data_IF_737539336050
#
_entry.id   IF_737539336050
#
_cell.length_a   1.000
_cell.length_b   1.000
_cell.length_c   1.000
_cell.angle_alpha   90.00
_cell.angle_beta   90.00
_cell.angle_gamma   90.00
#
_symmetry.space_group_name_H-M   'P 1'
#
loop_
_entity.id
_entity.type
_entity.pdbx_description
1 polymer ?
#
# COMPACT_ATOMS: atom_id res chain seq x y z
N UNK A 1 -15.51 25.44 -24.73
CA UNK A 1 -15.01 24.21 -25.39
C UNK A 1 -15.26 22.74 -25.74
N UNK A 2 -15.87 21.99 -26.60
CA UNK A 2 -16.26 20.96 -26.77
C UNK A 2 -15.11 19.65 -26.35
N UNK A 3 -14.90 19.42 -25.28
CA UNK A 3 -14.16 18.10 -25.14
C UNK A 3 -14.56 16.57 -24.74
N UNK A 4 -15.48 16.33 -25.96
CA UNK A 4 -15.90 14.94 -25.51
C UNK A 4 -15.16 13.65 -24.94
N UNK A 5 -13.98 13.65 -25.48
CA UNK A 5 -12.89 12.00 -24.89
C UNK A 5 -13.07 12.57 -23.36
N UNK A 6 -12.77 14.12 -22.85
CA UNK A 6 -12.37 14.19 -21.75
C UNK A 6 -12.90 14.01 -20.66
N UNK A 7 -14.25 14.71 -20.97
CA UNK A 7 -15.89 13.86 -20.69
C UNK A 7 -16.07 12.83 -19.94
N UNK A 8 -15.77 11.74 -21.64
CA UNK A 8 -16.14 10.10 -21.26
C UNK A 8 -15.01 9.68 -20.13
N UNK A 9 -13.54 10.41 -20.26
CA UNK A 9 -12.34 9.78 -19.27
C UNK A 9 -13.55 10.01 -18.10
N UNK A 10 -13.36 11.24 -17.77
CA UNK A 10 -13.78 11.85 -16.06
C UNK A 10 -15.44 11.27 -15.73
N UNK A 11 -16.72 10.69 -16.44
CA UNK A 11 -17.34 10.13 -16.86
C UNK A 11 -17.43 8.44 -16.23
N UNK A 12 -16.36 7.95 -16.60
CA UNK A 12 -15.96 6.36 -16.13
C UNK A 12 -15.02 6.04 -15.37
N UNK A 13 -14.31 7.63 -14.66
CA UNK A 13 -13.56 7.75 -13.57
C UNK A 13 -15.06 8.04 -12.33
N UNK A 14 -15.90 8.38 -12.81
CA UNK A 14 -17.06 8.88 -11.74
C UNK A 14 -17.44 7.64 -11.78
N UNK A 15 -17.84 6.47 -13.06
CA UNK A 15 -18.90 5.06 -13.35
C UNK A 15 -17.80 3.79 -12.42
N UNK A 16 -16.74 4.25 -12.37
CA UNK A 16 -15.95 3.18 -11.46
C UNK A 16 -15.72 2.88 -10.32
N UNK A 17 -15.98 4.61 -9.31
CA UNK A 17 -15.97 4.67 -8.30
C UNK A 17 -17.29 4.67 -7.63
N UNK A 18 -18.49 4.71 -8.42
CA UNK A 18 -19.95 4.62 -7.74
C UNK A 18 -20.33 3.55 -9.23
N UNK A 19 -20.57 2.55 -9.16
CA UNK A 19 -21.16 1.55 -10.61
C UNK A 19 -22.82 1.56 -10.66
N UNK A 20 -23.47 2.11 -9.03
CA UNK A 20 -24.57 1.69 -8.86
C UNK A 20 -25.68 3.38 -9.48
N UNK A 21 -24.50 4.46 -9.69
CA UNK A 21 -25.29 5.53 -10.46
C UNK A 21 -26.11 5.48 -11.59
N UNK A 22 -27.23 5.18 -11.68
CA UNK A 22 -28.06 5.21 -12.96
C UNK A 22 -27.44 6.21 -14.05
N UNK A 23 -27.88 7.85 -13.27
CA UNK A 23 -27.42 8.87 -14.63
C UNK A 23 -26.01 8.70 -15.51
N UNK A 24 -25.48 8.09 -14.36
CA UNK A 24 -23.76 8.07 -15.17
C UNK A 24 -23.49 7.22 -15.99
N UNK A 25 -24.78 5.98 -15.77
CA UNK A 25 -24.27 4.95 -17.29
C UNK A 25 -24.77 5.26 -18.35
N UNK A 26 -26.10 6.28 -18.06
CA UNK A 26 -26.86 6.81 -19.58
C UNK A 26 -26.08 7.70 -20.05
N UNK A 27 -24.63 8.44 -19.22
CA UNK A 27 -24.20 9.25 -19.84
C UNK A 27 -23.06 8.54 -20.24
N UNK A 28 -22.41 7.29 -19.72
CA UNK A 28 -21.66 6.88 -20.57
C UNK A 28 -21.87 6.22 -22.14
N UNK A 29 -23.18 5.75 -21.76
CA UNK A 29 -23.89 5.07 -23.08
C UNK A 29 -23.81 6.32 -23.81
N UNK A 30 -24.69 7.48 -23.93
CA UNK A 30 -24.55 8.47 -24.81
C UNK A 30 -22.85 9.23 -25.03
N UNK A 31 -21.66 9.06 -24.31
CA UNK A 31 -20.58 8.99 -24.59
C UNK A 31 -19.97 8.20 -25.92
N UNK A 32 -20.36 7.37 -25.62
CA UNK A 32 -20.16 5.84 -26.35
C UNK A 32 -20.71 6.44 -27.85
N UNK A 33 -21.78 7.02 -28.20
CA UNK A 33 -22.31 6.97 -29.40
C UNK A 33 -22.20 8.86 -30.29
N UNK A 34 -21.50 9.25 -28.78
CA UNK A 34 -20.71 10.63 -30.10
C UNK A 34 -19.45 10.13 -30.78
N UNK A 35 -19.78 11.25 -31.50
CA UNK A 35 -18.67 11.46 -32.85
C UNK A 35 -17.09 11.96 -32.39
N UNK A 36 -16.51 11.28 -32.26
CA UNK A 36 -15.31 11.38 -31.97
C UNK A 36 -14.52 11.06 -30.56
N UNK A 37 -15.60 9.92 -29.76
CA UNK A 37 -15.09 9.67 -28.79
C UNK A 37 -14.78 8.25 -29.23
N UNK A 38 -13.56 7.42 -28.72
CA UNK A 38 -13.26 6.28 -28.84
C UNK A 38 -12.99 5.23 -27.55
N UNK A 39 -12.88 3.96 -28.05
CA UNK A 39 -13.08 2.95 -26.41
C UNK A 39 -11.86 3.69 -25.13
N UNK A 40 -10.67 3.40 -26.00
CA UNK A 40 -9.18 3.88 -25.87
C UNK A 40 -9.70 5.75 -24.56
N UNK A 41 -10.48 6.35 -24.76
CA UNK A 41 -11.11 7.41 -24.57
C UNK A 41 -11.69 7.02 -22.70
N UNK A 42 -12.69 6.16 -22.57
CA UNK A 42 -13.02 5.70 -21.42
C UNK A 42 -12.19 4.96 -20.57
N UNK A 43 -11.12 6.14 -20.03
CA UNK A 43 -9.98 5.77 -19.21
C UNK A 43 -10.31 6.18 -17.54
N UNK A 44 -10.02 5.58 -16.65
CA UNK A 44 -10.02 5.96 -15.47
C UNK A 44 -8.73 6.71 -14.97
N UNK A 45 -9.35 7.50 -14.75
CA UNK A 45 -8.31 9.24 -14.50
C UNK A 45 -7.70 8.86 -13.31
N UNK A 46 -8.22 8.59 -11.87
CA UNK A 46 -7.78 8.06 -10.84
C UNK A 46 -7.50 6.59 -10.63
N UNK A 47 -6.85 5.74 -11.86
CA UNK A 47 -6.63 4.14 -11.68
C UNK A 47 -5.01 4.36 -10.85
N UNK A 48 -5.21 3.38 -9.94
CA UNK A 48 -4.01 2.72 -9.51
C UNK A 48 -3.11 2.21 -10.12
N UNK A 49 -1.95 1.99 -10.43
CA UNK A 49 -1.44 1.01 -11.83
C UNK A 49 -1.13 0.10 -11.01
N UNK A 50 -0.64 0.28 -9.56
CA UNK A 50 -0.04 -1.01 -8.48
C UNK A 50 -0.94 -2.02 -8.21
N UNK A 51 -2.48 -1.20 -7.91
CA UNK A 51 -3.45 -1.93 -7.85
C UNK A 51 -4.26 -2.94 -9.50
N UNK A 52 -3.98 -2.36 -9.99
CA UNK A 52 -4.25 -3.10 -11.34
C UNK A 52 -3.49 -3.92 -11.82
N UNK A 53 -2.08 -3.95 -11.51
CA UNK A 53 -0.72 -5.29 -11.70
C UNK A 53 -1.05 -6.14 -10.75
N UNK A 54 -1.42 -5.62 -9.56
CA UNK A 54 -1.39 -6.60 -8.38
C UNK A 54 -2.76 -7.36 -8.87
N UNK A 55 -4.02 -7.14 -9.42
CA UNK A 55 -5.05 -8.13 -9.51
C UNK A 55 -4.48 -8.81 -10.31
N UNK A 56 -4.14 -8.20 -11.45
CA UNK A 56 -3.72 -9.00 -12.67
C UNK A 56 -2.77 -10.53 -12.31
N UNK A 57 -1.34 -10.14 -11.59
CA UNK A 57 -0.69 -10.69 -10.83
C UNK A 57 -1.75 -12.19 -10.39
N UNK A 58 -2.32 -11.60 -9.15
CA UNK A 58 -3.56 -12.77 -8.19
C UNK A 58 -4.06 -13.39 -9.26
N UNK A 59 -4.69 -12.65 -10.22
CA UNK A 59 -5.57 -13.46 -11.32
C UNK A 59 -4.59 -14.73 -12.39
N UNK A 60 -3.35 -14.16 -12.83
CA UNK A 60 -2.70 -14.94 -13.37
C UNK A 60 -2.04 -16.36 -12.41
N UNK A 61 -1.81 -15.82 -11.02
CA UNK A 61 -1.68 -16.81 -9.97
C UNK A 61 -2.92 -17.89 -9.65
N UNK A 62 -4.09 -17.61 -9.94
CA UNK A 62 -5.23 -18.39 -9.81
C UNK A 62 -5.30 -19.12 -10.69
N UNK A 63 -4.92 -18.80 -11.87
CA UNK A 63 -4.83 -19.26 -13.30
C UNK A 63 -3.93 -20.13 -13.47
N UNK A 64 -3.15 -20.74 -12.79
CA UNK A 64 -1.62 -21.42 -12.25
C UNK A 64 -0.30 -21.15 -13.69
N UNK A 65 -0.70 -19.76 -14.18
CA UNK A 65 0.31 -19.47 -14.77
C UNK A 65 1.55 -18.14 -13.96
N UNK A 66 2.37 -19.23 -13.64
CA UNK A 66 3.25 -18.55 -12.78
C UNK A 66 3.62 -17.32 -13.04
N UNK A 67 4.98 -17.62 -14.49
CA UNK A 67 5.64 -16.51 -15.32
C UNK A 67 4.40 -15.24 -15.37
N UNK A 68 3.57 -15.28 -15.68
CA UNK A 68 2.91 -13.94 -15.79
C UNK A 68 2.02 -13.45 -14.27
N UNK A 69 1.99 -14.74 -13.71
CA UNK A 69 1.52 -13.58 -12.14
C UNK A 69 3.22 -12.90 -11.69
N UNK A 70 4.51 -13.71 -12.12
CA UNK A 70 5.84 -13.24 -11.31
C UNK A 70 5.81 -11.49 -11.87
N UNK A 71 5.58 -11.03 -13.47
CA UNK A 71 5.64 -10.29 -14.12
C UNK A 71 4.76 -9.42 -13.66
N UNK A 72 3.29 -9.56 -13.50
CA UNK A 72 2.89 -8.54 -13.13
C UNK A 72 2.84 -8.32 -11.40
N UNK A 73 3.07 -8.94 -10.55
CA UNK A 73 3.45 -8.65 -9.44
C UNK A 73 4.84 -7.91 -9.18
N UNK A 74 5.24 -8.26 -10.00
CA UNK A 74 6.95 -7.12 -9.37
C UNK A 74 6.46 -6.11 -10.41
N UNK A 75 5.73 -6.16 -11.16
CA UNK A 75 5.37 -4.70 -11.55
C UNK A 75 4.70 -3.69 -11.08
N UNK A 76 3.88 -4.54 -10.02
CA UNK A 76 2.91 -4.08 -8.82
C UNK A 76 4.12 -3.50 -8.05
N UNK A 77 4.85 -4.24 -7.65
CA UNK A 77 5.36 -3.82 -6.00
C UNK A 77 6.44 -2.04 -7.08
N UNK A 78 6.72 -2.25 -8.05
CA UNK A 78 7.32 -1.16 -8.62
C UNK A 78 6.58 0.12 -8.84
N UNK A 79 5.55 -0.02 -9.13
CA UNK A 79 4.50 1.25 -9.07
C UNK A 79 3.88 1.60 -7.72
N UNK A 80 3.88 0.78 -6.64
CA UNK A 80 3.48 0.69 -5.58
C UNK A 80 4.75 1.89 -4.59
N UNK A 81 5.77 1.41 -5.11
CA UNK A 81 6.95 2.39 -4.50
C UNK A 81 6.92 3.42 -5.15
N UNK A 82 6.63 4.12 -6.63
CA UNK A 82 6.24 5.17 -6.81
C UNK A 82 5.06 5.71 -6.21
N UNK A 83 4.62 5.04 -6.58
CA UNK A 83 2.51 6.09 -5.89
C UNK A 83 3.14 5.83 -3.89
N UNK A 84 3.69 5.38 -3.41
CA UNK A 84 4.53 5.64 -2.12
C UNK A 84 5.45 6.95 -2.04
N UNK A 85 6.40 7.05 -2.70
CA UNK A 85 7.00 7.68 -2.61
C UNK A 85 6.03 9.43 -2.83
N UNK A 86 5.37 9.29 -4.24
CA UNK A 86 4.54 10.70 -4.47
C UNK A 86 3.62 10.90 -3.13
N UNK A 87 2.58 9.51 -2.51
CA UNK A 87 1.94 10.28 -1.61
C UNK A 87 2.29 11.16 -0.55
N UNK A 88 3.93 10.06 -0.15
CA UNK A 88 4.73 10.87 0.94
C UNK A 88 4.99 12.17 0.98
N UNK A 89 5.34 12.06 -0.52
CA UNK A 89 5.69 13.99 -1.07
C UNK A 89 4.85 14.76 -0.64
N UNK A 90 3.26 14.34 -1.11
CA UNK A 90 2.43 15.44 -0.46
C UNK A 90 1.91 15.74 0.32
N UNK A 91 2.27 14.73 2.05
CA UNK A 91 2.33 15.01 2.97
C UNK A 91 3.64 15.91 4.08
N UNK A 92 4.44 16.36 2.62
CA UNK A 92 5.55 17.43 3.14
C UNK A 92 4.50 18.75 2.73
N UNK A 93 3.29 19.04 2.40
CA UNK A 93 2.68 20.47 3.03
C UNK A 93 3.07 21.55 3.78
N UNK A 94 2.36 22.51 3.86
CA UNK A 94 2.03 23.32 4.90
C UNK A 94 1.56 23.23 6.09
N UNK A 95 1.90 23.37 7.42
CA UNK A 95 0.91 23.37 8.14
C UNK A 95 -0.57 23.06 8.54
N UNK A 96 -1.04 22.35 8.99
CA UNK A 96 -2.73 22.52 8.46
C UNK A 96 -3.10 22.93 9.86
N UNK A 97 -3.61 23.73 9.88
CA UNK A 97 -4.58 24.56 11.18
C UNK A 97 -5.88 24.21 10.89
N UNK A 98 -6.58 23.11 10.48
CA UNK A 98 -7.80 22.95 10.30
C UNK A 98 -7.90 22.56 11.92
N UNK A 99 -9.51 23.28 12.56
CA UNK A 99 -9.77 22.82 13.92
C UNK A 99 -9.13 23.58 14.89
N UNK A 100 -7.95 24.66 14.82
CA UNK A 100 -7.11 25.38 15.44
C UNK A 100 -8.22 26.84 15.39
N UNK A 101 -8.46 27.22 16.49
CA UNK A 101 -8.75 28.87 16.48
C UNK A 101 -8.01 30.10 16.81
N UNK A 102 -7.44 30.38 15.43
CA UNK A 102 -6.21 31.27 15.32
C UNK A 102 -6.46 32.26 16.57
N UNK A 103 -7.56 32.77 17.14
CA UNK A 103 -7.05 34.04 18.06
C UNK A 103 -6.76 33.47 18.77
N UNK A 104 -6.59 32.13 19.58
CA UNK A 104 -6.86 31.56 20.63
C UNK A 104 -5.60 30.42 20.70
N UNK A 105 -4.80 29.83 19.71
CA UNK A 105 -3.78 28.83 19.56
C UNK A 105 -2.61 30.03 19.61
N UNK A 106 -1.94 29.61 20.90
CA UNK A 106 -0.43 30.80 20.81
C UNK A 106 0.33 29.71 21.17
N UNK A 107 0.84 28.89 20.31
CA UNK A 107 1.32 27.98 20.19
C UNK A 107 2.92 28.66 20.10
N UNK A 108 4.41 28.08 21.22
CA UNK A 108 5.31 28.63 20.72
C UNK A 108 6.10 27.59 19.79
N UNK A 109 7.89 28.42 19.06
CA UNK A 109 7.74 27.52 17.97
C UNK A 109 8.05 26.06 17.85
N UNK A 110 8.52 25.71 18.87
CA UNK A 110 8.67 24.20 19.49
C UNK A 110 7.76 23.67 19.28
N UNK A 111 6.79 23.83 19.60
CA UNK A 111 5.31 23.35 20.02
C UNK A 111 4.34 23.52 18.54
N UNK A 112 4.81 24.24 17.65
CA UNK A 112 4.08 24.32 16.41
C UNK A 112 5.33 23.35 15.28
N UNK A 113 6.48 23.09 15.42
CA UNK A 113 7.61 22.42 14.75
C UNK A 113 7.21 20.83 14.87
N UNK A 114 7.25 20.66 16.05
CA UNK A 114 6.83 19.05 16.94
C UNK A 114 5.01 18.99 15.96
N UNK A 115 4.17 19.64 16.59
CA UNK A 115 2.90 19.37 16.33
C UNK A 115 2.71 19.21 13.92
N UNK A 116 4.12 20.03 13.31
CA UNK A 116 3.85 19.95 12.14
C UNK A 116 4.86 18.36 11.92
N UNK A 117 5.57 18.28 12.42
CA UNK A 117 6.41 16.96 12.18
C UNK A 117 5.70 15.75 12.53
N UNK A 118 4.69 15.64 13.57
CA UNK A 118 3.78 15.13 14.39
C UNK A 118 2.77 14.60 12.74
N UNK A 119 1.85 15.86 12.30
CA UNK A 119 0.68 15.93 11.26
C UNK A 119 1.79 15.03 10.26
N UNK A 120 3.12 15.63 9.67
CA UNK A 120 3.33 15.22 8.51
C UNK A 120 3.78 13.61 8.87
N UNK A 121 4.28 12.89 9.76
CA UNK A 121 4.38 11.48 10.10
C UNK A 121 3.28 10.60 9.87
N UNK A 122 2.12 11.61 10.59
CA UNK A 122 0.88 10.30 10.34
C UNK A 122 0.52 10.75 9.12
N UNK A 123 0.06 11.45 8.41
CA UNK A 123 -0.06 11.61 7.18
C UNK A 123 0.67 10.43 6.07
N UNK A 124 2.39 10.50 6.55
CA UNK A 124 3.12 9.61 5.54
C UNK A 124 2.47 8.25 6.02
N UNK A 125 2.23 7.49 7.11
CA UNK A 125 2.05 6.26 7.46
C UNK A 125 -0.18 6.38 7.07
N UNK A 126 -0.80 7.33 7.14
CA UNK A 126 -1.71 6.83 6.54
C UNK A 126 -1.54 6.80 5.03
N UNK A 127 -0.41 7.04 4.02
CA UNK A 127 -0.06 6.14 3.17
C UNK A 127 -0.66 5.05 2.39
N UNK A 128 -0.14 3.86 3.47
CA UNK A 128 -0.24 2.55 3.42
C UNK A 128 -2.08 2.27 3.10
N UNK A 129 -2.63 2.85 4.19
CA UNK A 129 -4.05 2.69 3.78
C UNK A 129 -4.44 3.23 2.73
N UNK A 130 -4.07 4.40 2.35
CA UNK A 130 -4.67 4.72 0.90
C UNK A 130 -3.96 4.07 -0.15
N UNK A 131 -2.85 3.57 -0.34
CA UNK A 131 -2.33 2.80 -1.35
C UNK A 131 -3.21 1.69 -1.61
N UNK A 132 -3.34 1.07 -0.38
CA UNK A 132 -4.46 -0.27 -0.17
C UNK A 132 -5.71 -0.07 -0.47
N UNK A 133 -6.40 1.08 -0.46
CA UNK A 133 -7.70 1.51 -0.83
C UNK A 133 -7.91 1.33 -2.39
N UNK A 134 -9.27 0.64 -2.75
CA UNK A 134 -9.91 0.04 -4.68
C UNK A 134 -10.92 1.40 -4.14
N UNK A 135 -10.96 1.70 -5.37
CA UNK A 135 -12.39 2.74 -5.93
C UNK A 135 -13.55 1.45 -5.82
N UNK A 136 -14.79 2.31 -4.59
CA UNK A 136 -16.03 1.92 -4.72
C UNK A 136 -16.32 0.54 -3.58
N UNK A 137 -14.83 0.32 -2.54
CA UNK A 137 -14.81 -0.19 -1.88
C UNK A 137 -14.57 0.06 0.35
N UNK A 138 -15.33 -0.23 0.52
CA UNK A 138 -15.10 0.55 2.25
C UNK A 138 -13.69 0.61 2.74
N UNK A 139 -13.04 -0.44 2.66
CA UNK A 139 -11.93 -1.35 3.42
C UNK A 139 -10.96 -1.19 2.40
N UNK A 140 -9.85 -1.18 2.93
CA UNK A 140 -8.66 -1.22 2.89
C UNK A 140 -8.18 -2.83 2.16
N UNK A 141 -7.30 -3.02 1.50
CA UNK A 141 -7.03 -4.24 1.53
C UNK A 141 -5.82 -4.54 2.24
N UNK A 142 -6.18 -5.38 3.07
CA UNK A 142 -5.34 -6.11 4.55
C UNK A 142 -3.65 -5.97 4.09
N UNK A 143 -2.87 -5.76 4.32
CA UNK A 143 -1.35 -6.09 4.57
C UNK A 143 -1.80 -6.43 3.27
N UNK A 144 -1.61 -5.37 2.28
CA UNK A 144 -1.40 -5.17 0.98
C UNK A 144 0.08 -5.50 0.43
N UNK A 145 0.97 -4.46 0.94
CA UNK A 145 2.35 -4.84 0.87
C UNK A 145 3.10 -5.76 0.83
N UNK A 146 2.83 -6.75 2.53
CA UNK A 146 3.53 -8.15 2.33
C UNK A 146 2.67 -9.02 1.44
N UNK A 147 1.16 -9.17 1.20
CA UNK A 147 0.80 -9.69 0.22
C UNK A 147 1.36 -10.09 -0.67
N UNK A 148 1.73 -9.33 -1.77
CA UNK A 148 2.95 -8.92 -2.75
C UNK A 148 3.86 -10.76 -2.93
N UNK A 149 4.37 -10.68 -1.41
CA UNK A 149 5.85 -11.41 -1.43
C UNK A 149 5.22 -12.94 -0.71
N UNK A 150 3.96 -13.07 -0.38
CA UNK A 150 3.19 -14.57 -0.39
C UNK A 150 2.84 -15.05 -1.44
N UNK A 151 2.21 -14.22 -2.51
CA UNK A 151 2.10 -14.91 -4.13
C UNK A 151 3.45 -14.93 -4.82
N UNK A 152 4.30 -14.12 -4.91
CA UNK A 152 5.83 -14.65 -5.63
C UNK A 152 6.54 -15.06 -5.01
N UNK A 153 6.17 -15.40 -3.65
CA UNK A 153 7.09 -17.24 -3.40
C UNK A 153 6.78 -17.82 -3.69
N UNK A 154 5.67 -18.34 -3.93
CA UNK A 154 4.98 -19.25 -4.35
C UNK A 154 4.86 -19.48 -6.41
N UNK A 155 4.68 -18.46 -6.67
CA UNK A 155 4.69 -17.83 -8.39
C UNK A 155 6.38 -18.49 -8.49
N UNK A 156 7.36 -17.57 -8.20
CA UNK A 156 8.55 -18.29 -8.82
C UNK A 156 9.04 -19.76 -8.07
N UNK A 157 8.65 -20.51 -6.67
CA UNK A 157 8.77 -21.83 -6.44
C UNK A 157 7.90 -22.74 -7.70
N UNK A 158 6.92 -22.11 -7.90
CA UNK A 158 6.33 -22.76 -9.25
C UNK A 158 6.64 -23.13 -10.62
N UNK A 159 7.74 -21.81 -11.00
CA UNK A 159 8.29 -21.15 -11.97
C UNK A 159 9.90 -22.21 -11.76
N UNK A 160 10.00 -23.30 -10.68
CA UNK A 160 11.42 -23.77 -10.57
C UNK A 160 12.62 -22.87 -9.96
N UNK A 161 12.37 -21.01 -9.64
CA UNK A 161 13.04 -20.36 -9.01
C UNK A 161 13.40 -20.11 -7.35
N UNK A 162 14.22 -21.22 -7.08
CA UNK A 162 14.29 -21.19 -5.39
C UNK A 162 14.99 -20.09 -4.97
N UNK A 163 16.02 -19.69 -5.50
CA UNK A 163 16.61 -18.73 -5.03
C UNK A 163 15.37 -17.27 -4.80
N UNK A 164 14.68 -17.05 -6.07
CA UNK A 164 13.89 -16.18 -5.89
C UNK A 164 12.60 -16.06 -4.99
N UNK A 165 12.22 -17.59 -4.72
CA UNK A 165 11.25 -17.84 -4.06
C UNK A 165 12.09 -17.48 -2.63
N UNK A 166 12.85 -17.98 -2.09
CA UNK A 166 13.37 -17.94 -0.79
C UNK A 166 13.47 -16.27 -0.46
N UNK A 167 14.47 -15.66 -1.27
CA UNK A 167 13.94 -14.31 -1.23
C UNK A 167 12.72 -13.69 -0.75
N UNK A 168 11.82 -14.24 -1.17
CA UNK A 168 10.57 -13.34 -0.97
C UNK A 168 9.83 -14.18 0.27
N UNK A 169 9.83 -15.41 0.47
CA UNK A 169 9.40 -15.67 1.40
C UNK A 169 10.60 -15.23 2.71
N UNK A 170 11.57 -15.26 2.58
CA UNK A 170 12.46 -14.10 3.87
C UNK A 170 12.11 -12.97 3.93
N UNK A 171 11.59 -11.91 2.98
CA UNK A 171 11.22 -10.78 3.01
C UNK A 171 9.82 -10.71 3.20
N UNK A 172 8.64 -11.77 2.83
CA UNK A 172 7.44 -11.57 3.77
C UNK A 172 7.92 -11.85 5.66
N UNK A 173 8.81 -12.67 5.69
CA UNK A 173 8.93 -12.77 7.35
C UNK A 173 9.60 -11.88 7.65
N UNK A 174 9.66 -10.61 7.26
CA UNK A 174 10.43 -9.77 8.05
C UNK A 174 8.96 -8.53 8.57
N UNK A 175 7.66 -8.73 7.90
CA UNK A 175 6.43 -8.30 8.53
C UNK A 175 5.58 -9.86 9.99
N UNK A 176 6.14 -10.73 9.17
CA UNK A 176 4.83 -11.90 10.27
C UNK A 176 6.35 -13.12 10.19
N UNK A 177 7.35 -12.66 11.33
CA UNK A 177 7.96 -13.82 11.63
C UNK A 177 7.84 -14.99 12.29
N UNK A 178 6.57 -15.19 12.86
CA UNK A 178 6.04 -16.32 13.22
C UNK A 178 4.74 -17.21 12.04
N UNK A 179 4.67 -16.51 10.61
CA UNK A 179 3.48 -17.07 9.97
C UNK A 179 4.56 -18.62 9.53
N UNK A 180 3.74 -19.45 10.41
CA UNK A 180 3.70 -21.12 10.37
C UNK A 180 4.06 -22.00 8.65
N UNK A 181 2.95 -21.13 8.03
CA UNK A 181 2.99 -21.80 6.78
C UNK A 181 3.96 -21.49 5.85
N UNK A 182 4.38 -19.92 6.16
CA UNK A 182 5.82 -19.25 5.13
C UNK A 182 6.87 -20.00 5.60
N UNK A 183 7.48 -20.24 7.44
CA UNK A 183 8.37 -20.69 7.75
C UNK A 183 8.73 -22.42 7.19
N UNK A 184 7.31 -22.82 6.94
CA UNK A 184 7.13 -24.71 6.12
C UNK A 184 7.62 -23.91 4.87
N UNK A 185 7.17 -23.35 3.98
CA UNK A 185 8.19 -23.13 2.38
C UNK A 185 9.05 -22.66 2.52
N UNK A 186 9.96 -21.70 3.20
CA UNK A 186 11.18 -21.73 3.37
C UNK A 186 11.82 -22.28 3.74
N UNK A 187 11.69 -23.65 4.83
CA UNK A 187 12.53 -24.28 4.84
C UNK A 187 12.58 -25.71 3.81
N UNK A 188 11.34 -25.94 3.22
CA UNK A 188 10.83 -26.98 2.01
C UNK A 188 12.27 -25.92 0.91
N UNK A 189 11.89 -24.54 0.66
CA UNK A 189 12.65 -24.48 -0.40
C UNK A 189 13.85 -24.13 0.00
N UNK A 190 14.80 -24.10 1.07
CA UNK A 190 16.28 -24.21 1.65
C UNK A 190 16.73 -25.68 1.22
N UNK A 191 15.73 -26.78 1.70
CA UNK A 191 16.02 -27.97 1.42
C UNK A 191 16.14 -28.34 0.14
N UNK A 192 15.76 -27.97 -0.63
CA UNK A 192 15.69 -27.90 -2.42
C UNK A 192 16.87 -27.33 -3.12
N UNK A 193 17.48 -26.62 -2.65
CA UNK A 193 18.01 -25.50 -3.28
C UNK A 193 19.42 -25.83 -2.52
N UNK A 194 19.64 -25.89 -1.42
CA UNK A 194 20.67 -26.54 -0.28
C UNK A 194 20.79 -25.14 0.38
N UNK A 195 21.03 -25.43 1.86
CA UNK A 195 21.44 -24.97 2.96
C UNK A 195 22.52 -23.31 2.65
N UNK A 196 23.49 -24.08 2.00
CA UNK A 196 24.53 -23.48 1.70
C UNK A 196 24.29 -21.85 0.91
N UNK A 197 23.46 -22.37 -0.23
CA UNK A 197 23.38 -21.23 -1.29
C UNK A 197 22.01 -20.42 -0.48
N UNK A 198 21.22 -20.91 0.20
CA UNK A 198 20.17 -20.51 0.66
C UNK A 198 20.29 -19.52 2.29
N UNK A 199 21.59 -19.72 2.60
CA UNK A 199 22.18 -18.63 3.90
C UNK A 199 22.32 -17.49 3.06
N UNK A 200 23.27 -17.68 1.79
CA UNK A 200 23.56 -16.53 1.70
C UNK A 200 22.23 -15.34 0.47
N UNK A 201 21.28 -16.20 0.56
CA UNK A 201 20.18 -15.04 0.19
C UNK A 201 19.53 -14.40 1.23
N UNK A 202 19.65 -13.29 0.78
CA UNK A 202 19.20 -12.04 1.98
C UNK A 202 17.28 -11.53 1.47
N UNK A 203 16.42 -10.94 2.43
CA UNK A 203 15.28 -10.35 2.05
C UNK A 203 15.89 -9.18 1.26
N UNK A 204 14.74 -8.25 0.49
CA UNK A 204 14.72 -7.59 -0.32
C UNK A 204 15.64 -6.33 0.43
N UNK A 205 16.26 -5.66 0.57
CA UNK A 205 16.75 -4.50 0.80
C UNK A 205 15.62 -3.05 0.68
N UNK A 206 15.11 -2.94 -0.26
CA UNK A 206 14.24 -1.94 -0.38
C UNK A 206 12.79 -2.55 0.77
N UNK A 207 12.59 -3.31 1.11
CA UNK A 207 11.95 -3.72 2.21
C UNK A 207 12.59 -3.83 3.54
N UNK A 208 13.68 -4.04 3.43
CA UNK A 208 14.16 -3.90 4.82
C UNK A 208 14.21 -2.00 5.13
N UNK A 209 14.82 -1.69 4.57
CA UNK A 209 14.69 -0.24 4.60
C UNK A 209 13.20 0.36 4.60
N UNK A 210 12.21 0.23 4.58
CA UNK A 210 10.74 0.36 4.31
C UNK A 210 10.42 0.17 5.56
N UNK A 211 10.56 -1.21 5.88
CA UNK A 211 9.94 -1.58 7.29
C UNK A 211 10.77 -0.72 8.75
N UNK A 212 12.07 -0.67 8.08
CA UNK A 212 12.78 0.31 9.45
C UNK A 212 12.53 1.85 9.75
N UNK A 213 12.21 2.44 8.81
CA UNK A 213 11.62 3.79 8.34
C UNK A 213 10.60 3.59 8.62
N UNK A 214 9.30 2.86 8.50
CA UNK A 214 7.63 2.83 9.40
C UNK A 214 8.01 2.65 10.77
N UNK A 215 8.56 1.81 11.14
CA UNK A 215 9.28 1.56 12.42
C UNK A 215 9.21 2.51 13.22
N UNK A 216 10.47 3.24 12.71
CA UNK A 216 10.94 4.51 13.52
C UNK A 216 9.76 5.87 13.23
N UNK A 217 9.16 6.03 12.77
CA UNK A 217 8.20 6.68 12.03
C UNK A 217 7.14 6.45 13.33
N UNK A 218 6.56 5.27 13.41
CA UNK A 218 5.89 4.66 14.31
C UNK A 218 5.89 5.12 15.68
N UNK A 219 7.40 4.96 16.14
CA UNK A 219 7.81 4.74 17.75
C UNK A 219 7.62 6.07 17.66
N UNK A 220 7.61 7.40 17.15
CA UNK A 220 7.85 8.76 17.32
C UNK A 220 6.24 9.09 17.70
N UNK A 221 5.34 8.58 16.81
CA UNK A 221 3.90 9.00 16.66
C UNK A 221 3.29 8.23 17.55
N UNK A 222 3.26 6.69 18.53
CA UNK A 222 3.52 6.27 19.59
C UNK A 222 3.81 6.69 20.57
N UNK A 223 5.03 7.69 20.78
CA UNK A 223 5.41 8.54 21.84
C UNK A 223 4.32 9.77 21.81
N UNK A 224 4.27 10.05 20.38
CA UNK A 224 3.53 11.37 21.09
C UNK A 224 1.84 11.33 21.17
N UNK A 225 1.33 9.95 20.46
CA UNK A 225 0.35 10.00 21.09
C UNK A 225 0.02 9.52 22.47
N UNK A 226 0.87 8.63 23.16
CA UNK A 226 1.28 8.25 24.50
C UNK A 226 1.27 9.48 25.59
N UNK A 227 2.18 10.49 25.06
CA UNK A 227 2.78 11.83 26.34
C UNK A 227 1.73 12.86 25.77
N UNK A 228 1.56 13.07 24.64
CA UNK A 228 1.02 14.57 24.10
C UNK A 228 -0.74 14.31 23.66
N UNK A 229 -1.22 12.98 23.70
CA UNK A 229 -2.54 12.50 23.39
C UNK A 229 -2.86 12.83 21.91
N UNK A 230 -1.85 12.88 20.97
CA UNK A 230 -1.91 13.05 19.47
C UNK A 230 -2.60 11.96 18.78
N UNK A 231 -3.36 11.99 18.13
CA UNK A 231 -4.40 11.43 17.85
C UNK A 231 -3.84 10.23 16.84
N UNK A 232 -3.37 8.58 16.57
CA UNK A 232 -2.26 7.94 15.78
C UNK A 232 -3.35 6.63 15.61
N UNK A 233 -3.26 6.39 14.52
CA UNK A 233 -4.01 5.20 14.18
C UNK A 233 -2.88 4.70 13.45
N UNK A 234 -2.04 2.99 13.60
CA UNK A 234 -1.75 2.82 13.11
C UNK A 234 -2.11 1.54 11.97
N UNK A 235 -2.31 1.54 10.95
CA UNK A 235 -2.52 1.29 9.37
C UNK A 235 -2.13 -0.10 9.58
N UNK A 236 -1.06 -0.76 9.90
CA UNK A 236 -0.27 -1.53 9.69
C UNK A 236 -0.70 -2.95 11.05
N UNK A 237 -1.17 -4.50 10.62
CA UNK A 237 -1.35 -5.30 11.68
C UNK A 237 -0.05 -6.12 11.69
N UNK A 238 1.40 -6.10 11.76
CA UNK A 238 2.92 -6.49 11.56
C UNK A 238 3.58 -5.51 12.25
N UNK A 239 2.89 -4.40 13.55
CA UNK A 239 4.08 -3.74 13.56
C UNK A 239 3.83 -4.59 14.88
N UNK A 240 5.31 -4.54 15.71
CA UNK A 240 5.81 -5.46 16.84
C UNK A 240 5.13 -5.06 18.29
N UNK A 241 4.95 -5.83 19.19
CA UNK A 241 4.12 -5.28 19.83
C UNK A 241 5.23 -4.15 21.27
N UNK A 242 6.99 -4.69 20.79
CA UNK A 242 7.63 -3.35 21.42
C UNK A 242 7.35 -2.06 21.26
N UNK A 243 7.18 -1.77 20.06
CA UNK A 243 7.20 -0.82 19.38
C UNK A 243 5.84 0.29 20.08
N UNK A 244 4.95 -0.73 20.55
CA UNK A 244 4.00 0.40 20.88
C UNK A 244 4.37 0.93 22.61
N UNK A 245 4.09 1.87 23.18
CA UNK A 245 4.40 2.16 24.70
C UNK A 245 3.16 1.28 25.64
N UNK A 246 4.21 0.66 26.61
CA UNK A 246 3.00 -0.86 27.53
C UNK A 246 1.59 0.38 27.79
N UNK A 247 1.68 1.34 28.14
CA UNK A 247 0.71 1.95 28.56
C UNK A 247 -0.56 2.55 27.74
N UNK A 248 -0.30 1.84 26.13
CA UNK A 248 -1.07 1.74 25.53
C UNK A 248 -1.54 -0.09 25.01
N UNK A 249 -0.62 -0.89 25.19
CA UNK A 249 -1.27 -1.92 25.41
C UNK A 249 -1.82 -2.53 25.97
N UNK A 250 -1.95 -1.92 27.65
CA UNK A 250 -2.50 -2.29 28.57
C UNK A 250 -4.19 -1.91 28.25
N UNK A 251 -4.65 -0.91 27.74
CA UNK A 251 -5.46 -0.41 26.76
C UNK A 251 -6.23 -1.11 26.27
N UNK A 252 -5.53 -1.68 25.11
CA UNK A 252 -6.47 -2.41 24.44
C UNK A 252 -6.73 -4.26 24.68
N UNK A 253 -6.54 -4.49 26.04
CA UNK A 253 -6.97 -5.62 26.88
C UNK A 253 -7.96 -5.41 27.49
#
# INVERSE_FOLDING_TARGET
MNRPAQAAAAAHTFFVANPGHQEMRQNLEYYQAMVGVREDDFTDLEAKPHLSEFRLGVRFYTEEQPAAAILHLEKALEEYFVADAECRALCEGPYDYEGYNYLEYNADLFQAITDHSMQVLSCKQGCVTELASQPGREKALEDFLPSHFNYLQFAYYKNGNYEKAIECAKTYLLFFPHDEVMNQNLAYYTAVLGENLARLIQPREEIQVYRQRSLMEKELLFFSYDIFSIPFVDPDTWTPEEVIPKRLREKQK
#
